data_IF_876581273179
#
_entry.id   IF_876581273179
#
_cell.length_a   1.000
_cell.length_b   1.000
_cell.length_c   1.000
_cell.angle_alpha   90.00
_cell.angle_beta   90.00
_cell.angle_gamma   90.00
#
_symmetry.space_group_name_H-M   'P 1'
#
loop_
_entity.id
_entity.type
_entity.pdbx_description
1 polymer ?
#
# COMPACT_ATOMS: atom_id res chain seq x y z
N UNK A 1 -26.03 -45.89 57.13
CA UNK A 1 -25.21 -46.07 55.85
C UNK A 1 -26.14 -45.84 54.81
N UNK A 2 -27.28 -46.66 54.74
CA UNK A 2 -28.04 -46.09 53.54
C UNK A 2 -28.64 -45.07 53.02
N UNK A 3 -29.11 -44.26 54.21
CA UNK A 3 -29.29 -42.50 53.91
C UNK A 3 -28.28 -41.51 53.60
N UNK A 4 -27.28 -41.77 53.73
CA UNK A 4 -25.93 -41.11 53.80
C UNK A 4 -25.55 -41.14 51.80
N UNK A 5 -26.41 -42.52 51.31
CA UNK A 5 -25.82 -42.29 50.11
C UNK A 5 -26.92 -41.38 48.72
N UNK A 6 -28.19 -41.43 49.72
CA UNK A 6 -29.28 -41.02 48.77
C UNK A 6 -29.11 -39.69 48.79
N UNK A 7 -28.51 -39.07 50.27
CA UNK A 7 -28.32 -37.03 50.06
C UNK A 7 -27.09 -37.74 49.23
N UNK A 8 -25.65 -38.09 48.92
CA UNK A 8 -24.86 -37.65 48.32
C UNK A 8 -25.00 -37.65 46.79
N UNK A 9 -25.83 -38.34 46.54
CA UNK A 9 -26.22 -38.61 45.16
C UNK A 9 -27.36 -37.33 44.45
N UNK A 10 -28.46 -36.78 45.15
CA UNK A 10 -28.82 -35.34 45.37
C UNK A 10 -28.27 -34.18 45.39
N UNK A 11 -26.83 -34.38 45.73
CA UNK A 11 -25.89 -33.43 45.75
C UNK A 11 -25.31 -33.27 44.52
N UNK A 12 -25.05 -34.38 43.47
CA UNK A 12 -24.59 -34.82 42.45
C UNK A 12 -24.71 -34.36 41.00
N UNK A 13 -26.43 -34.37 41.54
CA UNK A 13 -27.31 -34.42 40.29
C UNK A 13 -27.92 -32.42 40.47
N UNK A 14 -27.17 -31.60 41.51
CA UNK A 14 -27.07 -30.25 41.44
C UNK A 14 -25.62 -29.85 40.79
N UNK A 15 -24.81 -30.79 41.11
CA UNK A 15 -23.39 -29.96 40.30
C UNK A 15 -23.38 -30.41 39.09
N UNK A 16 -24.26 -31.38 38.19
CA UNK A 16 -24.64 -31.11 36.91
C UNK A 16 -24.89 -30.53 36.26
N UNK A 17 -25.66 -29.71 36.67
CA UNK A 17 -26.37 -28.56 36.44
C UNK A 17 -26.00 -26.71 36.08
N UNK A 18 -24.63 -26.53 37.11
CA UNK A 18 -23.77 -25.91 37.00
C UNK A 18 -22.86 -25.71 35.58
N UNK A 19 -23.59 -26.72 34.57
CA UNK A 19 -22.87 -26.28 32.92
C UNK A 19 -24.22 -25.69 32.30
N UNK A 20 -25.19 -24.54 32.58
CA UNK A 20 -25.61 -23.71 31.70
C UNK A 20 -24.93 -23.76 30.43
N UNK A 21 -25.32 -24.37 29.81
CA UNK A 21 -24.86 -24.40 28.12
C UNK A 21 -25.40 -23.11 27.73
N UNK A 22 -24.27 -21.64 27.73
CA UNK A 22 -24.56 -20.42 27.30
C UNK A 22 -25.69 -20.46 26.66
N UNK A 23 -26.64 -19.50 26.99
CA UNK A 23 -28.40 -19.04 26.04
C UNK A 23 -27.67 -19.55 24.98
N UNK A 24 -28.66 -20.43 23.93
CA UNK A 24 -28.37 -21.06 22.44
C UNK A 24 -28.49 -19.65 21.57
N UNK A 25 -27.20 -19.62 20.80
CA UNK A 25 -26.68 -18.89 19.88
C UNK A 25 -27.76 -17.68 19.76
N UNK A 26 -28.33 -16.57 20.70
CA UNK A 26 -28.63 -15.29 19.57
C UNK A 26 -28.13 -15.14 18.48
N UNK A 27 -29.02 -15.80 17.11
CA UNK A 27 -28.44 -15.69 15.68
C UNK A 27 -27.10 -14.40 15.26
N UNK A 28 -26.08 -14.41 15.62
CA UNK A 28 -25.23 -13.59 15.86
C UNK A 28 -24.90 -13.17 14.20
N UNK A 29 -25.39 -12.28 14.14
CA UNK A 29 -25.53 -11.77 12.90
C UNK A 29 -24.38 -11.86 12.15
N UNK A 30 -23.42 -11.61 12.75
CA UNK A 30 -21.93 -11.26 12.18
C UNK A 30 -21.02 -12.64 12.69
N UNK A 31 -21.55 -13.60 12.89
CA UNK A 31 -20.67 -14.88 13.26
C UNK A 31 -21.57 -15.63 12.60
N UNK A 32 -21.60 -16.52 11.62
CA UNK A 32 -22.06 -17.73 10.78
C UNK A 32 -20.85 -18.65 10.70
N UNK A 33 -21.68 -20.10 11.08
CA UNK A 33 -21.03 -21.42 10.62
C UNK A 33 -21.58 -22.17 9.63
N UNK A 34 -21.22 -21.87 8.58
CA UNK A 34 -21.54 -22.00 7.07
C UNK A 34 -21.37 -23.59 6.79
N UNK A 35 -22.25 -24.95 6.72
CA UNK A 35 -21.95 -26.19 6.15
C UNK A 35 -20.92 -26.02 5.34
N UNK A 36 -19.87 -27.08 5.03
CA UNK A 36 -19.18 -27.08 3.86
C UNK A 36 -19.98 -27.90 2.79
N UNK A 37 -19.04 -28.70 1.89
CA UNK A 37 -19.80 -29.32 0.59
C UNK A 37 -20.93 -30.09 1.17
N UNK A 38 -21.76 -30.71 0.30
CA UNK A 38 -22.57 -31.69 0.74
C UNK A 38 -22.41 -33.11 1.06
N UNK A 39 -21.27 -33.26 0.87
CA UNK A 39 -20.75 -34.42 1.49
C UNK A 39 -19.47 -34.12 2.61
N UNK A 40 -19.42 -33.10 3.16
CA UNK A 40 -18.42 -32.88 4.14
C UNK A 40 -19.31 -32.19 5.22
N UNK A 41 -18.98 -32.90 6.49
CA UNK A 41 -19.21 -32.27 7.88
C UNK A 41 -18.35 -31.35 8.28
N UNK A 42 -17.57 -30.57 7.53
CA UNK A 42 -16.58 -29.76 8.26
C UNK A 42 -17.34 -28.64 8.13
N UNK A 43 -17.59 -27.33 8.71
CA UNK A 43 -17.71 -26.46 8.86
C UNK A 43 -16.73 -24.79 8.35
N UNK A 44 -17.42 -24.08 7.84
CA UNK A 44 -16.85 -22.80 7.72
C UNK A 44 -17.19 -21.36 8.83
N UNK A 45 -16.51 -20.77 9.23
CA UNK A 45 -16.62 -19.45 9.86
C UNK A 45 -16.82 -18.46 8.90
N UNK A 46 -17.86 -17.54 8.78
CA UNK A 46 -17.84 -16.07 8.13
C UNK A 46 -18.08 -15.31 9.25
N UNK A 47 -17.11 -14.65 9.12
CA UNK A 47 -17.10 -13.57 9.92
C UNK A 47 -17.79 -12.16 8.68
N UNK A 48 -19.08 -11.47 9.12
CA UNK A 48 -19.48 -10.24 9.01
C UNK A 48 -19.80 -9.22 9.22
N UNK A 49 -19.87 -8.03 8.42
CA UNK A 49 -19.82 -6.83 9.39
C UNK A 49 -21.54 -6.03 8.60
N UNK A 50 -22.21 -4.58 8.43
CA UNK A 50 -23.07 -4.19 8.32
C UNK A 50 -22.26 -2.72 7.99
N UNK A 51 -23.51 -2.06 7.12
CA UNK A 51 -23.04 -0.44 6.82
C UNK A 51 -23.64 0.05 8.07
N UNK A 52 -22.81 1.10 8.67
CA UNK A 52 -23.58 1.95 9.88
C UNK A 52 -23.45 3.72 9.53
N UNK A 53 -24.11 3.98 8.91
CA UNK A 53 -23.93 5.68 8.70
C UNK A 53 -23.72 6.51 9.94
N UNK A 54 -24.46 5.99 11.26
CA UNK A 54 -24.63 6.62 12.36
C UNK A 54 -22.96 6.22 13.77
N UNK A 55 -22.47 5.40 13.10
CA UNK A 55 -21.34 4.76 14.01
C UNK A 55 -20.24 6.06 14.06
N UNK A 56 -20.30 6.30 15.27
CA UNK A 56 -19.09 7.13 15.75
C UNK A 56 -17.67 7.52 15.39
N UNK A 57 -17.03 6.33 15.12
CA UNK A 57 -15.71 6.47 14.42
C UNK A 57 -15.72 7.56 12.87
N UNK A 58 -16.88 7.55 12.51
CA UNK A 58 -16.58 8.19 11.30
C UNK A 58 -16.41 9.58 11.57
N UNK A 59 -16.36 10.12 12.73
CA UNK A 59 -16.15 11.46 13.26
C UNK A 59 -14.69 11.29 13.22
N UNK A 60 -13.89 10.08 13.30
CA UNK A 60 -12.23 10.13 13.42
C UNK A 60 -11.43 10.30 12.15
N UNK A 61 -11.10 11.15 11.76
CA UNK A 61 -10.50 10.96 10.66
C UNK A 61 -9.35 10.17 10.10
N UNK A 62 -9.08 9.03 10.88
CA UNK A 62 -8.31 7.61 10.67
C UNK A 62 -9.09 6.65 9.98
N UNK A 63 -10.61 6.69 10.47
CA UNK A 63 -11.69 6.24 9.71
C UNK A 63 -12.72 6.83 8.77
N UNK A 64 -13.01 7.63 8.75
CA UNK A 64 -13.72 8.57 7.54
C UNK A 64 -12.78 8.94 6.16
N UNK A 65 -11.10 9.06 6.30
CA UNK A 65 -10.92 9.71 5.35
C UNK A 65 -10.16 9.03 4.19
N UNK A 66 -11.30 8.89 2.89
CA UNK A 66 -11.23 8.18 1.93
C UNK A 66 -12.71 7.34 1.87
N UNK A 67 -13.33 6.62 2.90
CA UNK A 67 -14.20 6.10 3.41
C UNK A 67 -15.85 6.68 2.55
N UNK A 68 -16.51 5.90 2.07
CA UNK A 68 -17.96 6.72 2.17
C UNK A 68 -18.80 5.83 3.33
N UNK A 69 -19.24 5.98 3.91
CA UNK A 69 -20.00 5.80 5.46
C UNK A 69 -21.42 5.35 4.68
N UNK A 70 -21.91 5.32 3.72
CA UNK A 70 -22.99 4.97 3.16
C UNK A 70 -22.93 3.51 2.61
N UNK A 71 -21.74 3.15 2.40
CA UNK A 71 -21.37 1.60 1.38
C UNK A 71 -20.43 1.25 2.44
N UNK A 72 -19.49 1.41 3.00
CA UNK A 72 -18.75 0.78 3.66
C UNK A 72 -19.00 0.35 5.10
N UNK A 73 -18.56 -1.36 5.35
CA UNK A 73 -19.39 -1.65 6.31
C UNK A 73 -18.41 -1.31 7.80
N UNK A 74 -18.53 -1.44 8.63
CA UNK A 74 -17.61 -1.02 10.13
C UNK A 74 -16.41 -2.25 9.83
N UNK A 75 -15.48 -1.74 9.81
CA UNK A 75 -14.29 -3.06 10.65
C UNK A 75 -14.44 -3.90 11.71
N UNK A 76 -14.57 -5.19 11.48
CA UNK A 76 -14.12 -6.15 12.27
C UNK A 76 -12.69 -6.10 12.82
N UNK A 77 -12.71 -6.17 14.28
CA UNK A 77 -11.75 -6.09 15.03
C UNK A 77 -11.05 -7.40 15.54
N UNK A 78 -9.70 -7.95 15.43
CA UNK A 78 -9.33 -9.03 16.18
C UNK A 78 -8.42 -8.43 16.70
N UNK A 79 -8.67 -8.79 18.18
CA UNK A 79 -7.92 -8.46 19.20
C UNK A 79 -6.81 -9.67 19.31
N UNK A 80 -5.58 -9.78 18.85
CA UNK A 80 -4.43 -10.89 19.02
C UNK A 80 -4.00 -10.85 17.75
N UNK A 81 -2.93 -11.61 18.03
CA UNK A 81 -2.36 -12.69 17.17
C UNK A 81 -2.96 -13.01 15.63
N UNK A 82 -3.18 -12.64 14.76
CA UNK A 82 -3.60 -13.66 13.53
C UNK A 82 -2.53 -14.29 12.58
N UNK A 83 -2.58 -15.67 12.58
CA UNK A 83 -1.25 -16.61 12.34
C UNK A 83 -1.96 -17.62 11.83
N UNK A 84 -1.64 -17.95 10.05
CA UNK A 84 -2.29 -19.15 9.21
C UNK A 84 -1.24 -18.93 8.72
N UNK A 85 -0.80 -20.51 8.19
CA UNK A 85 0.01 -21.38 7.44
C UNK A 85 -0.52 -20.91 5.81
N UNK A 86 -2.20 -20.78 5.88
CA UNK A 86 -2.26 -20.48 4.33
C UNK A 86 -2.37 -19.32 3.82
N UNK A 87 -3.38 -18.85 2.53
CA UNK A 87 -3.17 -17.51 2.16
C UNK A 87 -4.17 -16.73 2.82
N UNK A 88 -4.03 -15.66 2.97
CA UNK A 88 -5.08 -14.24 3.20
C UNK A 88 -5.20 -13.94 1.78
N UNK A 89 -6.53 -14.12 1.02
CA UNK A 89 -7.25 -13.04 0.08
C UNK A 89 -7.88 -11.98 0.07
N UNK A 90 -7.28 -10.97 -0.11
CA UNK A 90 -8.27 -9.79 -0.84
C UNK A 90 -8.90 -9.25 -1.94
N UNK A 91 -9.72 -9.72 -1.86
CA UNK A 91 -10.85 -10.16 -3.36
C UNK A 91 -11.66 -8.69 -3.64
N UNK A 92 -11.64 -8.31 -4.95
CA UNK A 92 -12.63 -7.09 -5.01
C UNK A 92 -13.49 -7.15 -6.64
N UNK A 93 -14.69 -7.24 -6.28
CA UNK A 93 -15.55 -6.73 -7.46
C UNK A 93 -16.67 -6.21 -7.57
N UNK A 94 -16.40 -5.17 -8.44
CA UNK A 94 -18.20 -4.36 -8.27
C UNK A 94 -19.51 -4.75 -8.26
N UNK A 95 -19.23 -6.03 -9.12
CA UNK A 95 -20.59 -6.86 -8.97
C UNK A 95 -21.27 -7.58 -7.50
N UNK A 96 -20.35 -7.80 -6.58
CA UNK A 96 -20.11 -8.36 -5.47
C UNK A 96 -21.15 -7.76 -4.36
N UNK A 97 -21.75 -8.25 -3.10
CA UNK A 97 -23.29 -7.17 -2.59
C UNK A 97 -21.55 -7.31 -1.42
N UNK A 98 -21.68 -5.80 -0.95
CA UNK A 98 -20.38 -5.67 0.22
C UNK A 98 -19.11 -5.52 -0.56
N UNK A 99 -18.80 -4.97 -1.20
CA UNK A 99 -17.97 -4.42 -2.32
C UNK A 99 -16.59 -4.70 -1.60
N UNK A 100 -15.90 -6.40 -1.76
CA UNK A 100 -14.79 -6.58 -0.86
C UNK A 100 -13.77 -6.39 -0.56
N UNK A 101 -13.10 -4.89 -1.88
CA UNK A 101 -12.34 -4.30 -1.64
C UNK A 101 -12.81 -3.06 -1.75
N UNK A 102 -11.99 -1.88 -0.84
CA UNK A 102 -12.38 -0.59 -1.40
C UNK A 102 -11.48 0.37 -1.76
N UNK A 103 -11.95 0.22 -3.23
CA UNK A 103 -12.06 1.12 -4.37
C UNK A 103 -10.37 -0.06 -4.77
N UNK A 104 -9.09 0.45 -4.71
CA UNK A 104 -7.82 -0.47 -4.90
C UNK A 104 -7.40 -0.59 -3.66
N UNK A 105 -7.66 -0.74 -2.69
CA UNK A 105 -6.71 -0.48 -1.51
C UNK A 105 -6.76 -2.31 -1.04
N UNK A 106 -5.46 -2.69 -0.84
CA UNK A 106 -5.69 -4.04 -0.73
C UNK A 106 -5.07 -4.38 0.72
N UNK A 107 -3.57 -3.03 1.08
CA UNK A 107 -3.75 -3.32 2.52
C UNK A 107 -3.28 -2.02 3.61
N UNK A 108 -3.49 -1.93 4.29
CA UNK A 108 -2.90 -0.45 5.19
C UNK A 108 -2.36 -0.52 6.29
N UNK A 109 -1.57 -0.20 6.44
CA UNK A 109 -0.76 -0.54 8.05
C UNK A 109 -0.12 1.06 8.62
N UNK A 110 -0.70 1.28 9.65
CA UNK A 110 -0.75 2.58 9.99
C UNK A 110 0.20 2.69 11.25
N UNK A 111 1.21 3.65 11.10
CA UNK A 111 2.07 3.72 12.46
C UNK A 111 1.69 4.18 13.95
N UNK A 112 2.27 3.40 15.04
CA UNK A 112 1.73 3.54 16.38
C UNK A 112 0.88 4.61 16.77
N UNK A 113 1.33 5.81 16.01
CA UNK A 113 0.62 6.85 16.34
C UNK A 113 -0.60 7.50 15.39
N UNK A 114 -1.32 6.36 14.63
CA UNK A 114 -2.21 6.78 13.48
C UNK A 114 -1.96 7.68 12.86
N UNK A 115 -0.82 8.29 12.86
CA UNK A 115 -0.67 9.48 11.29
C UNK A 115 -0.55 9.14 10.32
N UNK A 116 0.77 8.27 10.44
CA UNK A 116 1.28 7.74 8.90
C UNK A 116 0.87 6.27 8.41
N UNK A 117 0.69 6.42 7.43
CA UNK A 117 0.24 4.44 6.96
C UNK A 117 0.92 3.97 5.63
N UNK A 118 1.63 2.72 5.87
CA UNK A 118 1.40 2.42 4.06
C UNK A 118 0.52 1.42 4.12
N UNK A 119 0.11 2.07 2.53
CA UNK A 119 -0.75 1.49 1.79
C UNK A 119 -0.46 0.53 0.26
N UNK A 120 -1.07 -0.32 -0.24
CA UNK A 120 -1.10 -1.03 -0.73
C UNK A 120 -2.10 -0.78 -2.01
N UNK A 121 -2.08 -0.20 -3.14
CA UNK A 121 -3.36 -0.26 -3.87
C UNK A 121 -3.09 -1.37 -5.48
N UNK A 122 -4.42 -1.58 -6.20
CA UNK A 122 -3.85 -2.31 -7.05
C UNK A 122 -5.27 -1.93 -7.99
N UNK A 123 -4.34 -1.95 -9.33
CA UNK A 123 -4.98 -0.79 -10.88
C UNK A 123 -5.95 0.15 -10.51
N UNK A 124 -5.49 1.37 -9.36
CA UNK A 124 -5.76 2.72 -9.32
C UNK A 124 -5.41 3.19 -10.66
N UNK A 125 -4.46 3.39 -11.27
CA UNK A 125 -3.88 3.83 -12.65
C UNK A 125 -3.45 2.51 -13.62
N UNK A 126 -3.82 3.72 -14.40
CA UNK A 126 -2.68 2.82 -15.61
C UNK A 126 -1.72 3.52 -16.22
N UNK A 127 -0.55 3.25 -15.85
CA UNK A 127 1.22 3.77 -16.71
C UNK A 127 1.70 2.82 -17.04
N UNK A 128 2.26 3.54 -18.60
CA UNK A 128 2.86 3.07 -19.68
C UNK A 128 2.08 1.70 -19.75
N UNK A 129 0.61 2.00 -20.21
CA UNK A 129 -0.10 0.81 -21.15
C UNK A 129 -0.57 0.12 -20.17
N UNK A 130 -0.41 -0.36 -19.02
CA UNK A 130 -0.90 -1.50 -17.90
C UNK A 130 -1.08 -0.91 -16.43
N UNK A 131 -2.32 -1.61 -16.23
CA UNK A 131 -2.48 -1.70 -14.94
C UNK A 131 -1.25 -1.01 -13.78
N UNK A 132 -1.59 -0.66 -12.75
CA UNK A 132 0.07 -0.86 -11.68
C UNK A 132 -0.53 -0.97 -10.22
N UNK A 133 0.08 -2.14 -9.80
CA UNK A 133 0.51 -2.10 -8.26
C UNK A 133 0.56 -1.16 -7.53
N UNK A 134 0.30 -0.15 -6.70
CA UNK A 134 1.16 0.92 -6.15
C UNK A 134 1.38 0.39 -4.56
N UNK A 135 2.87 0.74 -4.06
CA UNK A 135 3.27 0.71 -2.61
C UNK A 135 3.92 1.82 -1.96
N UNK A 136 3.36 3.08 -1.37
CA UNK A 136 3.84 3.96 -0.81
C UNK A 136 3.60 3.83 0.87
N UNK A 137 4.22 4.91 1.84
CA UNK A 137 4.71 4.83 2.95
C UNK A 137 4.12 6.42 3.21
N UNK A 138 2.88 6.81 3.23
CA UNK A 138 2.17 8.01 3.35
C UNK A 138 2.89 8.54 4.94
N UNK A 139 3.29 10.13 4.90
CA UNK A 139 3.22 10.67 6.12
C UNK A 139 2.22 11.60 6.68
N UNK A 140 2.14 12.21 7.65
CA UNK A 140 0.75 12.76 8.34
C UNK A 140 0.78 14.21 7.62
N UNK A 141 1.09 14.49 6.77
CA UNK A 141 0.09 15.43 5.61
C UNK A 141 -0.20 14.64 4.63
N UNK A 142 -1.35 15.60 4.14
CA UNK A 142 -2.94 13.93 3.81
C UNK A 142 -2.88 15.26 2.57
N UNK A 143 -1.86 15.18 1.37
CA UNK A 143 -1.80 15.63 -0.09
C UNK A 143 -1.34 14.88 -0.95
N UNK A 144 -0.96 15.72 -1.81
CA UNK A 144 -0.13 14.96 -2.67
C UNK A 144 1.39 15.33 -3.13
N UNK A 145 1.70 15.92 -2.14
CA UNK A 145 3.38 17.14 -1.95
C UNK A 145 4.50 15.83 -1.97
N UNK A 146 5.71 16.11 -2.09
CA UNK A 146 6.71 15.27 -1.89
C UNK A 146 6.31 15.19 -0.36
N UNK A 147 7.01 16.13 0.89
CA UNK A 147 6.20 15.95 2.07
C UNK A 147 5.38 15.12 2.62
N UNK A 148 3.90 14.40 1.92
CA UNK A 148 3.36 13.88 2.23
C UNK A 148 3.74 12.59 2.09
N UNK A 149 4.76 11.86 2.02
CA UNK A 149 5.25 10.58 1.52
C UNK A 149 6.99 10.34 2.79
N UNK A 150 6.73 9.79 3.38
CA UNK A 150 7.78 9.11 3.80
C UNK A 150 8.93 7.72 3.51
N UNK A 151 9.77 7.93 3.50
CA UNK A 151 11.03 6.53 3.09
C UNK A 151 10.00 5.42 3.19
N UNK A 152 9.85 4.43 2.22
CA UNK A 152 9.67 3.43 2.16
C UNK A 152 10.91 2.32 2.04
N UNK A 153 11.42 1.65 3.16
CA UNK A 153 12.87 1.01 2.49
C UNK A 153 12.71 -0.24 2.11
N UNK A 154 13.59 -0.96 1.13
CA UNK A 154 13.48 -1.96 0.90
C UNK A 154 14.46 -2.93 1.18
N UNK A 155 14.46 -3.90 2.42
CA UNK A 155 15.76 -4.79 2.18
C UNK A 155 16.22 -5.69 3.27
N UNK A 156 16.76 -4.06 4.37
CA UNK A 156 17.11 -4.58 6.16
C UNK A 156 16.62 -3.30 7.02
N UNK A 157 16.44 -3.55 7.96
CA UNK A 157 16.20 -2.54 9.04
C UNK A 157 17.28 -1.99 9.17
N UNK A 158 18.85 -2.58 9.42
CA UNK A 158 20.16 -1.40 9.45
C UNK A 158 20.25 0.14 8.89
N UNK A 159 20.20 0.52 9.65
CA UNK A 159 20.46 1.99 8.98
C UNK A 159 21.24 2.33 7.98
N UNK A 160 21.69 3.10 6.98
CA UNK A 160 22.26 3.23 5.61
C UNK A 160 22.26 2.08 5.07
N UNK A 161 22.00 1.51 5.27
CA UNK A 161 21.99 -0.65 3.94
C UNK A 161 20.61 -0.07 3.37
N UNK A 162 20.87 -1.07 2.19
CA UNK A 162 19.42 -0.92 1.01
C UNK A 162 18.70 0.19 0.90
N UNK A 163 17.77 0.15 0.04
CA UNK A 163 17.37 1.22 -0.58
C UNK A 163 16.06 2.45 -0.25
N UNK A 164 15.85 3.25 -0.12
CA UNK A 164 15.01 4.01 -0.04
C UNK A 164 14.38 4.79 -0.82
N UNK A 165 12.97 4.60 -0.90
CA UNK A 165 11.92 5.07 -1.78
C UNK A 165 10.91 6.25 -1.39
N UNK A 166 10.74 7.68 -1.96
CA UNK A 166 9.81 8.39 -1.26
C UNK A 166 9.10 8.39 -2.67
N UNK A 167 8.17 9.67 -2.57
CA UNK A 167 7.00 9.94 -4.00
C UNK A 167 8.11 10.39 -5.11
N UNK A 168 8.87 11.17 -5.37
CA UNK A 168 9.89 11.51 -6.15
C UNK A 168 11.26 10.94 -6.32
N UNK A 169 11.70 10.24 -5.04
CA UNK A 169 13.16 10.18 -4.84
C UNK A 169 13.49 8.98 -4.62
N UNK A 170 14.39 8.23 -4.97
CA UNK A 170 15.34 6.80 -4.66
C UNK A 170 16.58 7.54 -4.10
N UNK A 171 17.17 6.74 -2.62
CA UNK A 171 18.40 6.66 -2.37
C UNK A 171 18.70 5.14 -2.16
N UNK A 172 19.88 4.75 -2.99
CA UNK A 172 20.52 3.75 -3.14
C UNK A 172 22.01 3.62 -2.08
N UNK A 173 21.43 3.02 -0.69
CA UNK A 173 22.97 2.71 0.27
C UNK A 173 23.62 1.28 -0.67
N UNK A 174 23.19 0.74 -1.26
CA UNK A 174 23.70 -0.87 -1.31
C UNK A 174 23.72 -0.69 -3.21
N UNK A 175 24.71 -1.71 -3.20
CA UNK A 175 25.45 -1.81 -4.19
C UNK A 175 23.95 -1.90 -5.41
N UNK A 176 24.23 -1.18 -6.43
CA UNK A 176 23.72 -1.47 -7.08
C UNK A 176 24.39 -1.95 -8.94
N UNK A 177 23.97 -3.30 -9.05
CA UNK A 177 24.05 -3.41 -10.73
C UNK A 177 22.86 -3.63 -11.61
N UNK A 178 23.34 -3.03 -12.73
CA UNK A 178 22.37 -3.20 -13.79
C UNK A 178 22.40 -4.46 -14.69
N UNK A 179 22.05 -5.31 -14.69
CA UNK A 179 22.53 -6.52 -15.90
C UNK A 179 21.84 -6.50 -17.62
N UNK A 180 21.28 -5.03 -17.91
CA UNK A 180 20.58 -4.43 -19.12
C UNK A 180 21.49 -3.30 -19.13
N UNK A 181 20.41 -2.47 -20.21
CA UNK A 181 20.80 -0.86 -20.51
C UNK A 181 20.92 -0.27 -19.52
N UNK A 182 20.89 1.11 -19.34
CA UNK A 182 20.71 2.24 -18.63
C UNK A 182 20.07 3.33 -19.69
N UNK A 183 19.23 4.00 -19.14
CA UNK A 183 19.00 4.83 -20.38
C UNK A 183 18.64 6.16 -19.72
N UNK A 184 19.56 7.46 -19.95
CA UNK A 184 19.23 8.33 -19.22
C UNK A 184 17.72 9.26 -19.43
N UNK A 185 17.30 10.26 -18.19
CA UNK A 185 16.27 10.64 -18.59
C UNK A 185 16.37 11.87 -20.14
N UNK A 186 15.34 11.70 -20.93
CA UNK A 186 15.57 12.16 -22.33
C UNK A 186 14.56 13.73 -21.63
N UNK A 187 15.15 14.55 -21.62
CA UNK A 187 14.90 15.67 -21.38
C UNK A 187 15.40 17.10 -21.80
N UNK A 188 14.00 17.79 -22.78
CA UNK A 188 14.30 18.84 -23.32
C UNK A 188 13.13 20.03 -22.18
N UNK A 189 13.39 21.70 -23.26
CA UNK A 189 12.62 22.29 -22.52
C UNK A 189 11.12 22.14 -22.01
N UNK A 190 10.80 21.72 -23.19
CA UNK A 190 9.18 20.92 -22.72
C UNK A 190 9.09 19.98 -21.82
N UNK A 191 9.70 19.51 -21.35
CA UNK A 191 9.72 18.29 -19.93
C UNK A 191 9.91 19.48 -19.20
N UNK A 192 10.58 20.76 -18.70
CA UNK A 192 10.46 21.22 -17.56
C UNK A 192 9.83 22.35 -17.31
N UNK A 193 9.02 22.47 -16.14
CA UNK A 193 8.25 23.15 -15.97
C UNK A 193 8.80 24.15 -14.17
N UNK A 194 9.40 25.31 -14.68
CA UNK A 194 9.80 26.24 -13.11
C UNK A 194 9.05 26.23 -12.40
N UNK A 195 7.36 26.99 -12.43
CA UNK A 195 6.84 26.39 -11.23
C UNK A 195 5.81 25.84 -11.20
N UNK A 196 5.33 25.18 -10.05
CA UNK A 196 4.37 24.40 -9.86
C UNK A 196 2.96 24.85 -10.14
N UNK A 197 2.45 23.64 -9.94
CA UNK A 197 1.01 23.27 -10.95
C UNK A 197 0.56 23.86 -9.80
N UNK A 198 -0.47 24.63 -8.93
CA UNK A 198 -1.41 24.70 -8.01
C UNK A 198 -2.54 23.95 -7.60
N UNK A 199 -2.99 23.21 -8.99
CA UNK A 199 -4.04 22.02 -9.03
C UNK A 199 -3.54 20.94 -8.32
N UNK A 200 -4.45 20.39 -8.43
CA UNK A 200 -4.02 18.49 -7.91
C UNK A 200 -3.27 17.60 -8.62
N UNK A 201 -2.22 17.48 -8.07
CA UNK A 201 -0.79 16.59 -8.79
C UNK A 201 -1.42 15.14 -9.54
N UNK A 202 -2.56 14.56 -8.94
CA UNK A 202 -3.46 13.30 -9.32
C UNK A 202 -4.19 13.87 -10.84
N UNK A 203 -4.47 15.06 -10.69
CA UNK A 203 -5.46 15.92 -11.51
C UNK A 203 -4.35 16.14 -12.90
N UNK A 204 -3.27 17.05 -12.65
CA UNK A 204 -2.29 17.58 -13.55
C UNK A 204 -0.87 16.88 -13.45
N UNK A 205 -0.50 15.06 -13.23
CA UNK A 205 0.44 14.95 -13.16
C UNK A 205 1.50 14.81 -14.32
N UNK A 206 0.89 15.00 -15.25
CA UNK A 206 1.80 15.24 -16.23
C UNK A 206 2.72 16.57 -16.65
N UNK A 207 2.11 17.81 -16.16
CA UNK A 207 2.93 19.05 -15.88
C UNK A 207 3.21 19.30 -14.53
N UNK A 208 2.97 18.42 -13.49
CA UNK A 208 3.46 18.17 -11.98
C UNK A 208 4.98 17.26 -12.37
N UNK A 209 5.06 16.84 -13.46
CA UNK A 209 6.35 15.74 -13.62
C UNK A 209 7.41 16.81 -14.49
N UNK A 210 6.54 17.78 -14.80
CA UNK A 210 8.08 18.97 -15.76
C UNK A 210 8.36 19.29 -14.28
N UNK A 211 7.61 20.13 -13.59
CA UNK A 211 8.01 20.44 -12.10
C UNK A 211 9.25 19.68 -11.17
N UNK A 212 9.14 18.56 -11.02
CA UNK A 212 10.01 17.44 -10.56
C UNK A 212 11.49 17.51 -11.45
N UNK A 213 11.27 17.38 -12.62
CA UNK A 213 12.38 17.52 -13.80
C UNK A 213 13.06 18.64 -13.53
N UNK A 214 12.89 20.14 -13.12
CA UNK A 214 13.21 21.44 -13.40
C UNK A 214 13.81 21.11 -11.78
N UNK A 215 12.92 21.10 -10.66
CA UNK A 215 13.44 20.68 -9.30
C UNK A 215 14.89 19.65 -9.22
N UNK A 216 14.66 18.69 -10.06
CA UNK A 216 15.98 17.72 -9.37
C UNK A 216 17.27 18.54 -10.16
N UNK A 217 16.50 18.85 -11.44
CA UNK A 217 17.97 19.40 -12.49
C UNK A 217 18.21 20.62 -11.41
N UNK A 218 17.60 21.10 -11.20
CA UNK A 218 18.20 22.46 -10.22
C UNK A 218 18.99 22.29 -8.94
N UNK A 219 18.36 21.37 -7.98
CA UNK A 219 19.08 20.97 -6.94
C UNK A 219 19.99 19.98 -7.07
N UNK A 220 20.22 19.45 -7.98
CA UNK A 220 21.01 18.07 -8.15
C UNK A 220 22.80 18.73 -8.21
N UNK A 221 23.60 17.33 -7.46
CA UNK A 221 24.65 17.64 -7.33
C UNK A 221 26.08 17.11 -8.33
N UNK A 222 27.08 17.70 -8.19
CA UNK A 222 28.30 16.82 -8.95
C UNK A 222 27.91 15.51 -9.39
N UNK A 223 28.05 14.81 -10.91
CA UNK A 223 27.87 13.61 -11.37
C UNK A 223 26.05 13.07 -11.91
N UNK A 224 25.83 14.00 -11.92
CA UNK A 224 23.96 14.36 -12.16
C UNK A 224 24.58 14.14 -13.94
N UNK A 225 23.57 13.24 -14.70
CA UNK A 225 23.46 12.92 -15.91
C UNK A 225 22.14 12.92 -16.38
N UNK A 226 22.12 13.31 -17.37
CA UNK A 226 20.59 13.65 -18.61
C UNK A 226 21.06 13.50 -20.20
N UNK A 227 19.90 12.94 -20.56
CA UNK A 227 20.34 13.42 -22.46
C UNK A 227 19.56 14.83 -22.70
N UNK A 228 19.96 15.29 -23.20
CA UNK A 228 19.55 16.92 -23.60
C UNK A 228 19.23 16.45 -25.06
N UNK A 229 17.94 16.25 -25.25
CA UNK A 229 17.06 15.96 -26.78
C UNK A 229 17.40 17.49 -27.14
N UNK A 230 16.97 18.66 -27.01
CA UNK A 230 17.10 19.43 -27.34
C UNK A 230 18.08 20.30 -28.23
N UNK A 231 19.22 19.58 -28.04
CA UNK A 231 21.08 19.80 -28.60
C UNK A 231 21.02 18.39 -28.68
N UNK A 232 20.73 17.16 -28.58
CA UNK A 232 21.21 15.95 -28.94
C UNK A 232 22.40 15.44 -28.58
N UNK A 233 23.01 15.90 -27.19
CA UNK A 233 24.20 15.44 -26.38
C UNK A 233 23.79 14.85 -24.74
N UNK A 234 24.70 14.54 -24.30
CA UNK A 234 24.68 14.08 -22.92
C UNK A 234 25.40 15.08 -22.16
N UNK A 235 24.83 15.37 -21.02
CA UNK A 235 25.13 16.42 -20.20
C UNK A 235 25.65 15.82 -18.75
N UNK A 236 26.48 16.11 -18.08
CA UNK A 236 27.15 15.95 -16.45
C UNK A 236 27.03 17.12 -16.11
N UNK A 237 27.30 17.25 -14.59
CA UNK A 237 27.30 18.26 -14.11
C UNK A 237 28.72 17.98 -13.06
N UNK A 238 29.88 18.71 -13.02
CA UNK A 238 30.83 18.86 -12.76
C UNK A 238 30.89 20.11 -12.26
N UNK A 239 31.25 20.27 -10.85
CA UNK A 239 32.17 21.00 -9.65
C UNK A 239 31.04 22.86 -10.15
N UNK A 240 30.03 22.35 -9.93
CA UNK A 240 28.90 22.78 -10.13
C UNK A 240 27.83 22.99 -11.74
N UNK A 241 28.88 22.54 -12.55
CA UNK A 241 28.65 23.38 -14.05
C UNK A 241 28.27 22.23 -14.87
N UNK A 242 27.12 22.42 -15.72
CA UNK A 242 26.87 21.52 -16.51
C UNK A 242 27.74 21.67 -17.92
N UNK A 243 28.30 20.47 -18.05
CA UNK A 243 29.42 20.21 -18.89
C UNK A 243 28.40 18.83 -20.18
N UNK A 244 29.00 19.34 -21.25
CA UNK A 244 29.22 17.85 -22.29
C UNK A 244 30.22 17.19 -21.91
N UNK A 245 29.18 15.35 -22.31
CA UNK A 245 29.92 14.63 -21.97
C UNK A 245 30.83 14.19 -23.33
N UNK A 246 31.80 14.45 -23.65
CA UNK A 246 32.89 13.89 -25.10
C UNK A 246 32.55 12.37 -25.23
N UNK A 247 31.58 12.19 -26.73
CA UNK A 247 31.79 11.06 -27.15
C UNK A 247 32.16 10.64 -28.40
N UNK A 248 32.95 9.48 -29.14
CA UNK A 248 33.72 9.61 -30.34
C UNK A 248 32.21 8.01 -30.92
N UNK A 249 32.33 8.64 -32.29
CA UNK A 249 31.40 7.88 -33.40
C UNK A 249 31.89 6.18 -32.87
N UNK A 250 31.40 5.14 -33.07
CA UNK A 250 31.82 3.93 -32.90
C UNK A 250 32.83 3.33 -34.03
N UNK A 251 33.72 2.62 -33.85
CA UNK A 251 34.58 2.67 -34.72
C UNK A 251 34.51 1.67 -35.78
N UNK A 252 35.25 2.16 -37.49
CA UNK A 252 34.73 1.85 -38.72
C UNK A 252 34.43 0.28 -38.67
N UNK A 253 33.20 -0.10 -38.88
CA UNK A 253 33.26 -1.52 -38.98
C UNK A 253 31.92 -2.11 -37.84
N UNK A 254 31.92 -1.27 -37.19
CA UNK A 254 31.47 -2.13 -35.66
C UNK A 254 29.47 -1.14 -35.79
N UNK A 255 29.13 -2.35 -35.89
CA UNK A 255 27.38 -1.65 -36.06
C UNK A 255 26.30 -2.95 -35.16
N UNK A 256 25.25 -1.90 -34.49
CA UNK A 256 24.60 -2.81 -34.04
C UNK A 256 23.25 -3.05 -34.95
N UNK A 257 22.97 -4.23 -34.97
CA UNK A 257 21.94 -4.39 -36.24
C UNK A 257 20.31 -4.05 -35.94
N UNK A 258 20.31 -3.86 -34.54
CA UNK A 258 19.11 -4.06 -33.82
C UNK A 258 18.31 -2.31 -33.91
#
# INVERSE_FOLDING_TARGET
>A
MKQLLVVSLLLAVHLVLGQAIPNSPQNDTYVRLIPGSENSTAQRLELASDVDTTWQRWQERGYNFGFNPKVTPMYTTVNGILSTPYMIQVRGNENERNRKRWGYHVFEGYARDDKSRITMLVNKHEEEERPVAELYYYSTVYNHSEPAYNWFKLGSDVRQHSFLFGRDKAIFYGSLRLTNALTLGNIGKENLRETEVTADSEKEYAEDAKHVNFKELKGSGNGTMFYDKDNNIVVIKVDGQWMKVAVEPLPAGIKYPF
#
